data_IF_573323070223
#
_entry.id   IF_573323070223
#
_cell.length_a   1.000
_cell.length_b   1.000
_cell.length_c   1.000
_cell.angle_alpha   90.00
_cell.angle_beta   90.00
_cell.angle_gamma   90.00
#
_symmetry.space_group_name_H-M   'P 1'
#
loop_
_entity.id
_entity.type
_entity.pdbx_description
1 polymer ?
#
# COMPACT_ATOMS: atom_id res chain seq x y z
N UNK A 1 -7.93 -6.40 -30.46
CA UNK A 1 -8.97 -5.09 -30.39
C UNK A 1 -9.91 -5.66 -29.16
N UNK A 2 -9.61 -4.46 -28.27
CA UNK A 2 -10.17 -4.38 -26.43
C UNK A 2 -11.69 -3.64 -27.06
N UNK A 3 -12.93 -4.52 -26.87
CA UNK A 3 -14.32 -3.56 -26.95
C UNK A 3 -14.29 -3.04 -25.64
N UNK A 4 -14.73 -2.26 -26.14
CA UNK A 4 -15.50 -0.93 -25.11
C UNK A 4 -16.60 -1.95 -24.28
N UNK A 5 -16.22 -1.68 -22.88
CA UNK A 5 -17.39 -2.17 -21.97
C UNK A 5 -18.42 -1.15 -21.53
N UNK A 6 -19.07 -0.83 -22.32
CA UNK A 6 -20.67 0.62 -22.05
C UNK A 6 -21.46 -0.40 -21.01
N UNK A 7 -21.74 -0.19 -19.77
CA UNK A 7 -23.16 -0.21 -19.07
C UNK A 7 -22.59 -1.43 -18.01
N UNK A 8 -22.08 -1.60 -17.51
CA UNK A 8 -22.34 -2.69 -16.27
C UNK A 8 -23.05 -1.70 -15.22
N UNK A 9 -24.40 -1.86 -15.00
CA UNK A 9 -24.99 -1.98 -13.55
C UNK A 9 -24.13 -2.16 -12.52
N UNK A 10 -24.05 -1.28 -11.77
CA UNK A 10 -23.18 -1.46 -10.81
C UNK A 10 -23.34 -2.58 -9.47
N UNK A 11 -22.96 -3.65 -9.41
CA UNK A 11 -22.93 -4.23 -8.34
C UNK A 11 -23.28 -4.02 -7.17
N UNK A 12 -23.89 -4.47 -6.55
CA UNK A 12 -24.13 -3.91 -4.79
C UNK A 12 -22.99 -3.59 -4.34
N UNK A 13 -22.52 -2.31 -3.92
CA UNK A 13 -20.92 -2.33 -3.25
C UNK A 13 -21.98 -2.41 -2.18
N UNK A 14 -20.73 -3.17 -1.22
CA UNK A 14 -21.44 -3.28 0.50
C UNK A 14 -20.65 -2.39 0.97
N UNK A 15 -21.74 -1.53 1.64
CA UNK A 15 -21.09 -0.26 2.44
C UNK A 15 -20.98 -0.98 3.75
N UNK A 16 -19.52 -0.59 4.48
CA UNK A 16 -19.83 -0.92 5.81
C UNK A 16 -19.71 0.00 6.33
N UNK A 17 -20.85 0.45 7.38
CA UNK A 17 -21.59 0.88 8.33
C UNK A 17 -21.72 -0.07 9.82
N UNK A 18 -21.26 0.87 10.72
CA UNK A 18 -21.75 0.27 11.89
C UNK A 18 -22.93 0.77 12.23
N UNK A 19 -24.23 -0.29 12.51
CA UNK A 19 -25.37 -0.02 12.95
C UNK A 19 -25.32 1.20 14.23
N UNK A 20 -26.57 1.92 15.07
CA UNK A 20 -27.86 1.86 14.60
C UNK A 20 -28.39 3.19 14.71
N UNK A 21 -28.58 3.34 13.21
CA UNK A 21 -29.22 5.24 12.95
C UNK A 21 -28.01 5.58 12.10
N UNK A 22 -27.62 5.20 10.82
CA UNK A 22 -27.07 5.74 9.58
C UNK A 22 -28.07 6.58 8.84
N UNK A 23 -28.33 7.52 7.89
CA UNK A 23 -29.22 7.92 7.12
C UNK A 23 -28.15 7.87 5.85
N UNK A 24 -28.41 7.03 4.82
CA UNK A 24 -27.97 7.13 3.64
C UNK A 24 -28.56 8.17 2.57
N UNK A 25 -27.68 9.23 2.70
CA UNK A 25 -28.72 10.45 1.05
C UNK A 25 -27.64 10.49 0.12
N UNK A 26 -28.38 10.21 -1.10
CA UNK A 26 -27.91 10.06 -1.94
C UNK A 26 -26.98 11.41 -2.42
N UNK A 27 -25.56 11.15 -3.10
CA UNK A 27 -24.84 11.87 -3.99
C UNK A 27 -24.68 11.16 -5.23
N UNK A 28 -24.13 12.16 -6.19
CA UNK A 28 -23.28 11.28 -7.33
C UNK A 28 -22.17 10.30 -7.08
N UNK A 29 -22.21 9.26 -7.12
CA UNK A 29 -21.08 8.23 -7.26
C UNK A 29 -19.88 8.83 -6.83
N UNK A 30 -20.31 9.06 -5.22
CA UNK A 30 -18.96 9.86 -4.13
C UNK A 30 -18.07 8.43 -3.84
N UNK A 31 -18.37 7.05 -4.14
CA UNK A 31 -17.95 6.11 -3.70
C UNK A 31 -16.74 5.45 -5.07
N UNK A 32 -15.24 5.25 -4.90
CA UNK A 32 -14.74 4.59 -5.79
C UNK A 32 -13.95 3.53 -5.36
N UNK A 33 -13.71 2.65 -6.72
CA UNK A 33 -13.22 1.23 -6.40
C UNK A 33 -11.50 1.99 -6.39
N UNK A 34 -10.66 0.92 -5.23
CA UNK A 34 -9.04 1.28 -5.53
C UNK A 34 -8.66 -0.05 -6.21
N UNK A 35 -7.58 0.06 -6.85
CA UNK A 35 -6.98 -0.57 -8.18
C UNK A 35 -5.60 -1.08 -7.07
N UNK A 36 -5.30 -0.26 -6.50
CA UNK A 36 -3.78 -0.55 -5.23
C UNK A 36 -3.93 -0.52 -4.33
N UNK A 37 -3.05 -0.96 -3.37
CA UNK A 37 -2.82 -1.05 -2.14
C UNK A 37 -1.15 0.02 -2.09
N UNK A 38 -1.31 0.62 -0.75
CA UNK A 38 0.14 1.56 -0.94
C UNK A 38 0.76 1.64 0.84
N UNK A 39 2.17 1.69 0.46
CA UNK A 39 2.86 1.77 1.98
C UNK A 39 3.58 2.56 1.77
N UNK A 40 3.53 3.74 2.46
CA UNK A 40 4.69 4.83 1.90
C UNK A 40 6.02 4.41 3.42
N UNK A 41 7.03 4.59 3.13
CA UNK A 41 8.24 4.87 4.38
C UNK A 41 8.59 6.01 3.97
N UNK A 42 9.79 6.51 5.39
CA UNK A 42 10.96 7.20 4.77
C UNK A 42 11.98 6.66 4.50
N UNK A 43 12.39 7.45 3.55
CA UNK A 43 13.60 7.73 2.47
C UNK A 43 14.55 6.36 3.18
N UNK A 44 14.88 6.37 4.05
CA UNK A 44 16.27 5.43 5.23
C UNK A 44 15.49 3.65 5.04
N UNK A 45 14.52 4.11 5.74
CA UNK A 45 13.15 2.63 5.45
C UNK A 45 13.32 2.04 4.29
N UNK A 46 12.82 2.69 3.35
CA UNK A 46 12.86 2.65 1.57
C UNK A 46 14.31 2.15 1.39
N UNK A 47 15.32 2.53 1.68
CA UNK A 47 16.34 2.23 0.65
C UNK A 47 16.57 0.47 2.15
N UNK A 48 16.31 0.47 3.46
CA UNK A 48 16.45 -0.77 3.99
C UNK A 48 16.05 -2.09 3.11
N UNK A 49 14.45 -1.57 2.76
CA UNK A 49 13.47 -2.38 2.27
C UNK A 49 14.52 -3.04 0.53
N UNK A 50 15.00 -1.91 0.18
CA UNK A 50 15.53 -2.43 -1.19
C UNK A 50 16.89 -3.02 -1.03
N UNK A 51 17.43 -2.62 -0.09
CA UNK A 51 18.94 -3.62 -0.09
C UNK A 51 18.96 -5.31 0.61
N UNK A 52 17.71 -5.17 1.58
CA UNK A 52 17.32 -6.00 2.22
C UNK A 52 16.12 -6.89 1.72
N UNK A 53 15.60 -6.35 0.27
CA UNK A 53 14.52 -7.06 -0.49
C UNK A 53 13.65 -7.62 0.73
N UNK A 54 13.25 -6.98 1.61
CA UNK A 54 12.48 -7.25 2.99
C UNK A 54 11.41 -5.96 3.23
N UNK A 55 10.26 -6.38 3.89
CA UNK A 55 9.75 -5.16 4.05
C UNK A 55 9.15 -5.80 6.06
N UNK A 56 9.71 -5.07 6.76
CA UNK A 56 9.82 -5.86 8.20
C UNK A 56 8.31 -5.75 8.33
N UNK A 57 8.04 -7.18 8.97
CA UNK A 57 6.76 -6.71 9.60
C UNK A 57 6.23 -6.32 10.76
N UNK A 58 4.91 -6.26 11.14
CA UNK A 58 4.62 -5.43 12.81
C UNK A 58 3.51 -5.78 12.87
N UNK A 59 3.67 -6.09 14.32
CA UNK A 59 2.74 -6.45 15.29
C UNK A 59 1.47 -5.97 15.06
N UNK A 60 0.09 -6.43 15.20
CA UNK A 60 -1.08 -5.49 15.21
C UNK A 60 -0.92 -4.70 15.99
N UNK A 61 -1.54 -3.39 15.65
CA UNK A 61 -1.64 -2.44 16.41
C UNK A 61 -3.25 -1.48 16.07
N UNK A 62 -4.01 -1.87 17.72
CA UNK A 62 -5.46 -1.18 17.23
C UNK A 62 -5.38 -0.06 18.21
N UNK A 63 -6.48 0.82 17.93
CA UNK A 63 -6.89 2.07 18.09
C UNK A 63 -7.67 2.39 18.96
N UNK A 64 -7.85 2.99 20.01
CA UNK A 64 -9.02 3.67 20.75
C UNK A 64 -8.80 5.27 20.07
N UNK A 65 -10.07 5.78 20.19
CA UNK A 65 -9.75 7.40 19.30
C UNK A 65 -8.83 8.22 20.45
N UNK A 66 -8.09 8.06 21.08
CA UNK A 66 -7.02 8.44 21.67
C UNK A 66 -5.62 7.74 22.00
N UNK A 67 -5.64 6.39 22.07
CA UNK A 67 -4.51 5.33 21.94
C UNK A 67 -4.42 4.28 20.71
N UNK A 68 -3.03 4.27 20.56
CA UNK A 68 -2.60 3.01 19.92
C UNK A 68 -2.53 1.98 20.97
N UNK A 69 -2.63 0.86 20.62
CA UNK A 69 -2.70 -0.40 21.67
C UNK A 69 -2.54 -1.49 21.11
N UNK A 70 -1.52 -2.75 21.67
CA UNK A 70 -1.22 -4.08 21.54
C UNK A 70 -2.80 -4.27 21.22
N UNK A 71 -2.95 -5.87 20.56
CA UNK A 71 -3.80 -6.75 20.77
C UNK A 71 -3.64 -7.25 22.33
N UNK A 72 -5.12 -7.59 22.83
CA UNK A 72 -4.98 -8.42 24.24
C UNK A 72 -4.11 -9.19 24.44
N UNK A 73 -3.36 -9.64 25.36
CA UNK A 73 -2.32 -10.55 25.58
C UNK A 73 -3.15 -12.38 25.75
N UNK A 74 -4.44 -12.21 25.94
CA UNK A 74 -4.96 -13.67 24.81
C UNK A 74 -5.78 -13.67 23.57
N UNK A 75 -5.27 -12.73 22.81
CA UNK A 75 -6.10 -12.57 21.54
C UNK A 75 -5.10 -13.22 20.82
N UNK A 76 -5.98 -14.01 20.07
CA UNK A 76 -5.51 -15.12 18.85
C UNK A 76 -3.98 -14.86 18.01
N UNK A 77 -4.88 -13.90 17.81
CA UNK A 77 -3.51 -12.66 16.45
C UNK A 77 -2.73 -12.10 17.38
N UNK A 78 -2.56 -12.17 18.98
CA UNK A 78 -1.30 -11.54 19.54
C UNK A 78 -0.48 -11.51 18.82
N UNK A 79 0.67 -12.78 18.40
CA UNK A 79 1.72 -12.84 17.81
C UNK A 79 2.40 -12.52 16.35
N UNK A 80 0.58 -12.33 15.90
CA UNK A 80 0.83 -11.99 14.67
C UNK A 80 1.62 -11.22 14.01
N UNK A 81 2.48 -10.94 12.97
CA UNK A 81 2.88 -9.95 12.44
C UNK A 81 2.46 -9.97 11.02
N UNK A 82 2.47 -8.31 10.83
CA UNK A 82 1.25 -8.08 9.25
C UNK A 82 2.63 -7.13 8.60
N UNK A 83 2.04 -6.84 7.49
CA UNK A 83 2.48 -5.72 6.78
C UNK A 83 1.34 -4.88 6.48
N UNK A 84 1.59 -3.72 6.83
CA UNK A 84 0.70 -2.47 6.93
C UNK A 84 0.53 -2.04 5.50
N UNK A 85 -0.65 -1.70 5.16
CA UNK A 85 -1.01 -0.76 3.49
C UNK A 85 -1.80 -0.25 3.68
N UNK A 86 -2.10 0.58 2.95
CA UNK A 86 -3.74 1.78 3.35
C UNK A 86 -3.90 1.75 1.60
N UNK A 87 -5.00 2.66 1.03
CA UNK A 87 -5.26 2.96 -0.83
C UNK A 87 -4.87 3.64 -0.75
N UNK A 88 -4.58 4.10 -2.29
CA UNK A 88 -4.36 5.32 -2.96
C UNK A 88 -5.49 6.38 -3.36
N UNK A 89 -5.35 7.61 -2.78
CA UNK A 89 -6.21 8.33 -3.24
C UNK A 89 -5.96 9.13 -4.72
N UNK A 90 -6.13 7.99 -5.93
CA UNK A 90 -6.40 8.54 -7.29
C UNK A 90 -4.73 8.38 -7.93
N UNK A 91 -4.58 8.71 -8.69
CA UNK A 91 -2.85 8.61 -9.61
C UNK A 91 -2.70 10.34 -9.83
N UNK A 92 -3.75 11.21 -9.36
CA UNK A 92 -3.52 12.68 -9.66
C UNK A 92 -2.62 13.65 -8.81
N UNK A 93 -2.46 13.36 -7.49
CA UNK A 93 -2.29 13.81 -6.10
C UNK A 93 -0.52 13.57 -6.46
N UNK A 94 0.06 13.71 -7.25
CA UNK A 94 1.37 13.40 -7.30
C UNK A 94 2.38 14.49 -6.68
N UNK A 95 2.04 15.75 -6.58
CA UNK A 95 2.80 16.84 -5.66
C UNK A 95 1.97 17.56 -4.07
N UNK A 96 0.73 16.49 -3.81
CA UNK A 96 0.61 17.11 -2.32
C UNK A 96 1.51 16.07 -1.26
N UNK A 97 1.18 16.88 -0.11
CA UNK A 97 2.16 16.41 0.87
C UNK A 97 1.97 14.96 1.84
N UNK A 98 2.63 14.25 1.84
CA UNK A 98 2.42 12.78 2.37
C UNK A 98 2.97 12.37 3.52
N UNK A 99 1.96 12.24 4.61
CA UNK A 99 2.38 12.23 5.70
C UNK A 99 3.27 11.79 6.40
N UNK A 100 3.31 10.36 5.54
CA UNK A 100 4.01 8.77 6.37
C UNK A 100 5.68 8.74 5.75
N UNK A 101 5.84 9.56 4.29
CA UNK A 101 7.18 9.51 4.09
C UNK A 101 7.47 9.92 2.56
N UNK A 102 8.66 9.33 2.21
CA UNK A 102 9.07 10.00 0.69
C UNK A 102 8.80 8.82 -0.54
N UNK A 103 8.64 7.71 -0.23
CA UNK A 103 8.71 6.97 -0.98
C UNK A 103 7.45 5.46 -0.55
N UNK A 104 6.75 5.53 -1.59
CA UNK A 104 5.94 4.74 -1.40
C UNK A 104 5.37 3.63 -2.75
N UNK A 105 5.63 2.09 -1.84
CA UNK A 105 5.33 0.68 -2.29
C UNK A 105 4.19 0.52 -2.86
N UNK A 106 3.33 0.71 -4.41
CA UNK A 106 1.91 0.24 -4.58
C UNK A 106 2.39 -1.24 -5.02
N UNK A 107 1.20 -1.86 -4.75
CA UNK A 107 0.94 -3.06 -5.21
C UNK A 107 -0.53 -3.33 -5.37
N UNK A 108 -0.93 -3.79 -6.77
CA UNK A 108 -1.82 -4.41 -7.77
C UNK A 108 -2.69 -4.72 -6.46
N UNK A 109 -4.19 -4.63 -6.23
CA UNK A 109 -5.46 -4.98 -5.60
C UNK A 109 -5.70 -6.58 -6.28
N UNK A 110 -5.43 -7.12 -7.45
CA UNK A 110 -5.70 -8.17 -8.10
C UNK A 110 -4.56 -8.90 -7.60
N UNK A 111 -3.78 -8.91 -6.89
CA UNK A 111 -2.82 -9.96 -6.23
C UNK A 111 -3.55 -10.21 -4.94
N UNK A 112 -3.93 -9.15 -4.76
CA UNK A 112 -4.30 -9.60 -3.08
C UNK A 112 -5.53 -10.82 -3.18
N UNK A 113 -6.00 -10.41 -4.41
CA UNK A 113 -7.39 -11.60 -4.57
C UNK A 113 -7.11 -12.81 -5.00
N UNK A 114 -5.56 -13.01 -5.04
CA UNK A 114 -5.59 -13.89 -6.05
C UNK A 114 -4.80 -14.95 -5.04
N UNK A 115 -4.08 -14.12 -3.93
CA UNK A 115 -3.13 -15.03 -3.01
C UNK A 115 -3.77 -15.13 -1.35
N UNK A 116 -4.33 -14.50 -0.97
CA UNK A 116 -4.88 -14.68 0.05
C UNK A 116 -6.45 -14.96 0.31
N UNK A 117 -6.57 -16.29 0.76
CA UNK A 117 -7.96 -17.12 0.60
C UNK A 117 -8.56 -15.81 1.83
N UNK A 118 -8.39 -15.85 3.35
CA UNK A 118 -9.56 -14.86 4.01
C UNK A 118 -9.38 -13.73 3.82
N UNK A 119 -10.45 -12.99 4.72
CA UNK A 119 -10.44 -11.51 4.81
C UNK A 119 -11.35 -11.44 5.71
N UNK A 120 -10.93 -10.67 6.67
CA UNK A 120 -11.39 -10.44 8.22
C UNK A 120 -11.44 -9.20 8.16
N UNK A 121 -12.45 -8.39 8.61
CA UNK A 121 -12.93 -6.81 9.16
C UNK A 121 -11.93 -6.98 10.15
N UNK A 122 -11.21 -6.40 10.62
CA UNK A 122 -10.42 -5.82 11.93
C UNK A 122 -10.83 -4.88 12.58
N UNK A 123 -11.16 -3.68 12.32
CA UNK A 123 -11.86 -2.67 13.04
C UNK A 123 -12.54 -1.62 12.28
N UNK A 124 -13.38 -0.42 12.54
CA UNK A 124 -13.42 0.67 11.93
C UNK A 124 -13.25 1.38 12.80
N UNK A 125 -12.57 2.52 12.83
CA UNK A 125 -12.52 3.77 13.95
C UNK A 125 -12.82 4.93 12.66
N UNK A 126 -13.70 5.88 13.48
CA UNK A 126 -14.42 6.94 13.46
C UNK A 126 -13.87 8.27 13.39
N UNK A 127 -12.60 9.00 13.40
CA UNK A 127 -12.77 10.15 13.96
C UNK A 127 -13.32 11.74 13.30
N UNK A 128 -13.48 12.78 13.84
CA UNK A 128 -14.20 13.56 13.19
C UNK A 128 -13.61 13.86 11.81
N UNK A 129 -12.17 13.98 12.01
CA UNK A 129 -11.76 13.71 9.99
C UNK A 129 -11.68 12.84 8.83
N UNK A 130 -12.07 11.77 9.47
CA UNK A 130 -12.58 10.75 8.53
C UNK A 130 -12.59 9.35 9.63
N UNK A 131 -12.91 8.07 8.57
CA UNK A 131 -13.38 6.72 9.03
C UNK A 131 -11.97 5.90 8.47
N UNK A 132 -11.98 5.22 9.31
CA UNK A 132 -10.90 3.99 8.31
C UNK A 132 -11.50 2.79 8.98
N UNK A 133 -11.57 1.95 7.48
CA UNK A 133 -11.33 0.63 7.92
C UNK A 133 -10.08 -0.50 7.83
N UNK A 134 -10.27 -1.43 8.71
CA UNK A 134 -9.06 -2.05 8.57
C UNK A 134 -9.39 -3.38 8.29
N UNK A 135 -8.49 -4.07 7.40
CA UNK A 135 -9.23 -5.70 6.80
C UNK A 135 -7.68 -6.39 7.05
N UNK A 136 -7.89 -7.44 7.64
CA UNK A 136 -6.88 -8.90 7.61
C UNK A 136 -6.96 -9.64 6.52
N UNK A 137 -6.07 -9.60 5.61
CA UNK A 137 -6.05 -11.15 4.54
C UNK A 137 -4.82 -11.99 4.94
N UNK A 138 -4.88 -12.87 4.76
CA UNK A 138 -4.44 -14.16 5.63
C UNK A 138 -4.70 -15.39 4.56
N UNK A 139 -3.84 -16.25 4.66
CA UNK A 139 -4.23 -18.04 4.26
C UNK A 139 -4.27 -18.49 5.23
N UNK A 140 -4.07 -17.90 6.87
CA UNK A 140 -4.66 -18.72 7.60
C UNK A 140 -6.17 -18.59 8.54
N UNK A 141 -6.75 -19.66 8.59
CA UNK A 141 -8.50 -19.85 8.75
C UNK A 141 -8.60 -18.87 10.23
N UNK A 142 -9.02 -18.40 10.37
CA UNK A 142 -8.72 -17.92 12.04
C UNK A 142 -10.67 -17.85 12.34
N UNK A 143 -11.35 -18.08 11.52
CA UNK A 143 -13.04 -18.12 12.07
C UNK A 143 -13.69 -18.75 12.83
N UNK A 144 -12.48 -19.65 13.59
CA UNK A 144 -13.22 -20.75 14.66
C UNK A 144 -12.69 -20.21 15.41
N UNK A 145 -11.58 -19.66 15.78
CA UNK A 145 -11.09 -18.65 17.35
C UNK A 145 -11.69 -17.37 16.91
N UNK A 146 -11.70 -16.65 16.58
CA UNK A 146 -12.13 -15.26 16.24
C UNK A 146 -13.86 -14.89 16.38
N UNK A 147 -14.26 -14.13 17.58
CA UNK A 147 -15.29 -13.54 17.95
C UNK A 147 -15.88 -12.95 17.16
N UNK A 148 -16.79 -13.21 16.98
CA UNK A 148 -17.68 -12.16 15.73
C UNK A 148 -18.15 -10.79 16.09
N UNK A 149 -18.00 -10.18 14.80
CA UNK A 149 -17.88 -9.06 14.68
C UNK A 149 -18.69 -7.86 15.80
N UNK A 150 -18.14 -6.85 16.39
CA UNK A 150 -18.81 -5.77 17.61
C UNK A 150 -18.27 -4.72 16.98
N UNK A 151 -18.97 -4.02 16.41
CA UNK A 151 -18.71 -2.41 16.34
C UNK A 151 -18.43 -1.49 17.54
N UNK A 152 -18.41 -2.19 18.44
CA UNK A 152 -18.44 -1.18 19.89
C UNK A 152 -17.38 -1.78 20.75
N UNK A 153 -16.38 -2.40 19.70
CA UNK A 153 -14.99 -2.58 20.74
C UNK A 153 -13.71 -2.10 19.83
N UNK A 154 -12.97 -1.41 20.17
CA UNK A 154 -11.88 -0.98 19.74
C UNK A 154 -10.88 -2.84 19.61
N UNK A 155 -10.06 -2.58 18.73
CA UNK A 155 -9.67 -3.90 18.32
C UNK A 155 -10.06 -5.67 18.35
N UNK A 156 -11.56 -5.17 17.93
CA UNK A 156 -12.37 -6.86 17.71
C UNK A 156 -13.77 -6.63 17.72
N UNK A 157 -14.32 -7.46 17.80
CA UNK A 157 -14.24 -8.87 17.18
C UNK A 157 -14.13 -8.64 14.99
N UNK A 158 -13.69 -9.56 15.10
CA UNK A 158 -13.56 -9.62 13.24
C UNK A 158 -14.55 -10.49 12.81
N UNK A 159 -14.85 -9.16 11.21
CA UNK A 159 -16.15 -10.18 10.76
C UNK A 159 -15.33 -11.18 9.52
N UNK A 160 -16.45 -12.73 9.90
CA UNK A 160 -15.48 -13.63 8.88
C UNK A 160 -16.34 -13.33 7.82
N UNK A 161 -15.98 -13.26 6.22
CA UNK A 161 -17.61 -14.24 5.52
C UNK A 161 -17.10 -15.42 5.05
N UNK A 162 -17.73 -16.27 5.13
CA UNK A 162 -17.42 -17.76 4.70
C UNK A 162 -17.08 -18.13 3.80
N UNK A 163 -17.25 -17.06 2.32
CA UNK A 163 -16.76 -16.85 1.27
C UNK A 163 -15.47 -15.86 0.86
N UNK A 164 -15.03 -15.58 1.88
CA UNK A 164 -13.80 -14.90 2.18
C UNK A 164 -12.51 -14.18 1.30
N UNK A 165 -13.20 -14.01 -0.42
CA UNK A 165 -13.09 -13.33 -1.26
C UNK A 165 -13.94 -12.51 -1.99
N UNK A 166 -14.87 -12.78 -1.91
CA UNK A 166 -15.87 -12.02 -2.15
C UNK A 166 -16.81 -10.41 -1.76
N UNK A 167 -15.92 -10.61 -0.57
CA UNK A 167 -15.79 -8.69 -0.42
C UNK A 167 -15.41 -7.98 -0.35
N UNK A 168 -13.83 -8.20 -0.86
CA UNK A 168 -12.56 -6.98 -1.32
C UNK A 168 -12.95 -6.77 -2.52
N UNK A 169 -13.66 -7.06 -3.48
CA UNK A 169 -14.59 -6.42 -4.68
C UNK A 169 -15.14 -5.24 -4.86
N UNK A 170 -15.67 -5.72 -3.54
CA UNK A 170 -17.13 -4.53 -3.51
C UNK A 170 -16.48 -3.88 -2.07
N UNK A 171 -15.67 -3.53 -1.66
CA UNK A 171 -15.07 -2.45 -1.08
C UNK A 171 -14.67 -1.14 -1.95
N UNK A 172 -15.50 -0.16 -1.55
CA UNK A 172 -15.17 0.98 -1.82
C UNK A 172 -14.83 2.28 -1.03
N UNK A 173 -14.32 3.08 -1.49
CA UNK A 173 -13.93 4.46 -0.66
C UNK A 173 -14.64 5.40 -0.48
N UNK A 174 -15.15 6.49 0.15
CA UNK A 174 -15.83 7.35 0.28
C UNK A 174 -15.30 8.73 -0.03
N UNK A 175 -15.20 9.27 -1.25
CA UNK A 175 -14.33 10.19 -1.32
C UNK A 175 -15.98 11.53 -1.69
N UNK A 176 -16.08 12.16 -0.53
CA UNK A 176 -17.17 13.15 -0.82
C UNK A 176 -16.67 14.73 -0.28
N UNK A 177 -16.46 15.43 -0.85
CA UNK A 177 -15.96 17.31 -0.46
C UNK A 177 -17.40 17.86 -0.35
N UNK A 178 -17.84 17.63 0.83
CA UNK A 178 -18.91 19.28 1.35
C UNK A 178 -19.62 19.40 2.50
N UNK A 179 -20.00 20.02 3.14
CA UNK A 179 -20.75 20.57 4.22
C UNK A 179 -20.44 19.67 5.70
N UNK A 180 -20.30 18.41 5.63
CA UNK A 180 -20.16 17.48 6.42
C UNK A 180 -20.20 15.98 6.78
N UNK A 181 -19.05 15.17 5.41
CA UNK A 181 -19.00 14.15 4.90
C UNK A 181 -17.21 14.02 4.77
N UNK A 182 -16.56 13.33 6.15
CA UNK A 182 -15.43 13.02 6.30
C UNK A 182 -15.21 11.90 5.08
N UNK A 183 -13.94 11.91 4.51
CA UNK A 183 -13.34 10.67 3.67
C UNK A 183 -13.21 9.11 4.25
N UNK A 184 -13.43 8.43 3.52
CA UNK A 184 -13.12 6.87 4.32
C UNK A 184 -11.88 5.98 3.63
N UNK A 185 -11.06 5.77 4.54
CA UNK A 185 -9.40 4.96 4.30
C UNK A 185 -9.77 3.58 4.36
N UNK A 186 -9.49 2.56 3.73
CA UNK A 186 -9.50 1.11 3.89
C UNK A 186 -7.50 0.74 4.08
N UNK A 187 -7.15 0.35 5.50
CA UNK A 187 -6.27 -0.49 5.62
C UNK A 187 -6.46 -2.33 5.48
N UNK A 188 -5.59 -2.62 5.03
CA UNK A 188 -4.80 -3.63 4.84
C UNK A 188 -3.59 -3.74 5.47
N UNK A 189 -3.87 -5.36 6.54
CA UNK A 189 -3.20 -5.63 7.39
C UNK A 189 -2.67 -7.53 6.78
N UNK A 190 -1.43 -7.68 5.98
CA UNK A 190 -1.16 -8.85 5.04
C UNK A 190 -0.62 -9.78 6.62
N UNK A 191 -1.23 -11.08 6.63
CA UNK A 191 -0.40 -12.04 7.17
C UNK A 191 0.45 -12.97 5.64
N UNK A 192 1.68 -12.41 6.62
CA UNK A 192 2.31 -12.87 4.82
C UNK A 192 4.23 -13.67 5.27
N UNK A 193 4.23 -14.75 4.60
CA UNK A 193 5.01 -15.75 4.93
C UNK A 193 6.39 -14.74 4.06
N UNK A 194 7.68 -15.37 4.15
CA UNK A 194 9.11 -13.90 3.54
C UNK A 194 8.74 -14.87 1.82
N UNK A 195 7.99 -15.37 1.39
CA UNK A 195 8.06 -15.44 0.02
C UNK A 195 7.10 -15.14 -0.40
N UNK A 196 6.24 -14.63 0.48
CA UNK A 196 5.05 -13.38 -0.14
C UNK A 196 5.37 -12.39 -0.34
N UNK A 197 6.29 -11.61 0.62
CA UNK A 197 7.05 -10.49 0.36
C UNK A 197 7.67 -10.47 -0.45
N UNK A 198 8.89 -11.54 -1.04
CA UNK A 198 9.22 -11.27 -2.09
C UNK A 198 8.38 -11.42 -3.37
N UNK A 199 7.34 -11.80 -3.18
CA UNK A 199 6.55 -12.05 -4.99
C UNK A 199 5.73 -10.46 -4.62
N UNK A 200 5.47 -10.18 -3.77
CA UNK A 200 5.16 -8.64 -3.69
C UNK A 200 5.80 -7.45 -3.96
N UNK A 201 6.94 -7.48 -3.16
CA UNK A 201 8.40 -6.56 -3.85
C UNK A 201 8.94 -7.20 -5.31
N UNK A 202 8.45 -7.90 -6.36
CA UNK A 202 8.63 -8.15 -7.78
C UNK A 202 7.58 -7.13 -8.16
N UNK A 203 6.49 -7.68 -8.02
CA UNK A 203 5.19 -6.38 -8.24
C UNK A 203 4.89 -5.20 -8.01
N UNK A 204 6.15 -5.17 -7.06
CA UNK A 204 5.38 -3.49 -6.67
C UNK A 204 5.99 -2.33 -7.52
N UNK A 205 5.66 -1.48 -7.71
CA UNK A 205 5.51 -0.28 -8.12
C UNK A 205 6.57 0.91 -6.86
N UNK A 206 7.62 1.69 -7.16
CA UNK A 206 7.78 2.09 -6.42
C UNK A 206 7.74 3.63 -7.34
N UNK A 207 6.95 4.67 -6.39
CA UNK A 207 6.70 6.00 -6.35
C UNK A 207 7.77 6.88 -5.27
N UNK A 208 7.94 8.06 -5.53
CA UNK A 208 8.69 9.17 -5.10
C UNK A 208 7.56 9.94 -4.14
N UNK A 209 7.30 10.54 -3.77
CA UNK A 209 6.56 11.37 -2.55
C UNK A 209 6.86 12.85 -2.48
N UNK A 210 6.28 13.84 -1.99
CA UNK A 210 6.44 15.15 -1.76
C UNK A 210 6.21 14.77 0.18
N UNK A 211 7.67 15.44 0.76
CA UNK A 211 7.65 15.11 2.33
C UNK A 211 7.77 16.35 2.60
N UNK A 212 8.07 17.46 1.80
CA UNK A 212 8.65 19.00 2.57
C UNK A 212 8.09 19.62 3.35
N UNK A 213 7.21 19.40 3.78
CA UNK A 213 5.90 20.05 4.75
C UNK A 213 6.48 19.78 6.83
N UNK A 214 6.66 18.28 6.44
CA UNK A 214 7.10 17.52 7.65
C UNK A 214 8.40 17.99 8.07
N UNK A 215 9.08 19.53 7.50
CA UNK A 215 9.77 20.75 8.46
C UNK A 215 9.41 21.43 9.23
N UNK A 216 7.83 21.75 9.53
CA UNK A 216 7.11 22.75 9.64
C UNK A 216 6.52 22.27 10.87
N UNK A 217 7.45 22.17 12.06
CA UNK A 217 6.37 21.44 13.62
C UNK A 217 5.57 22.48 13.78
N UNK A 218 5.11 23.44 13.63
CA UNK A 218 3.98 24.64 13.51
C UNK A 218 2.84 23.65 13.20
N UNK A 219 2.64 23.25 12.13
CA UNK A 219 1.40 22.45 11.57
C UNK A 219 1.47 20.83 12.35
N UNK A 220 0.05 20.40 12.61
CA UNK A 220 -0.04 19.42 13.05
C UNK A 220 -0.23 18.11 11.76
N UNK A 221 0.26 17.26 12.62
CA UNK A 221 0.15 15.62 11.55
C UNK A 221 0.90 15.91 10.11
N UNK A 222 2.32 16.49 10.36
CA UNK A 222 2.48 17.04 8.92
C UNK A 222 3.80 15.54 8.30
N UNK A 223 4.35 15.13 9.72
CA UNK A 223 4.76 13.94 9.43
C UNK A 223 4.25 12.79 10.80
N UNK A 224 3.45 12.01 10.61
CA UNK A 224 2.85 11.03 11.44
C UNK A 224 3.88 10.08 12.86
N UNK A 225 4.97 10.00 12.10
CA UNK A 225 6.04 9.31 12.77
C UNK A 225 6.74 9.83 14.07
N UNK A 226 7.35 11.23 12.77
CA UNK A 226 8.46 11.82 13.36
C UNK A 226 7.92 13.06 14.83
N UNK A 227 6.38 13.53 14.11
CA UNK A 227 6.15 14.28 15.15
C UNK A 227 4.91 13.58 16.63
N UNK A 228 4.88 12.30 16.47
CA UNK A 228 3.87 11.72 17.74
C UNK A 228 4.92 11.55 18.64
N UNK A 229 6.60 11.57 17.95
CA UNK A 229 7.36 11.20 19.12
C UNK A 229 8.09 12.29 19.26
N UNK A 230 7.32 13.54 18.91
CA UNK A 230 8.37 15.04 19.33
C UNK A 230 9.72 15.44 18.93
N UNK A 231 9.87 14.41 17.74
CA UNK A 231 11.49 15.13 16.83
C UNK A 231 11.17 15.22 15.72
N UNK A 232 11.80 16.02 15.03
CA UNK A 232 12.58 16.46 13.77
C UNK A 232 12.11 15.14 12.83
N UNK A 233 11.29 15.32 11.56
CA UNK A 233 11.81 13.88 10.61
C UNK A 233 13.11 14.63 9.81
N UNK A 234 13.75 13.59 9.59
CA UNK A 234 15.44 13.11 8.95
C UNK A 234 15.32 13.34 7.81
N UNK A 235 14.14 13.35 6.92
CA UNK A 235 13.92 13.50 5.51
C UNK A 235 12.48 14.32 5.11
N UNK A 236 12.84 15.35 5.06
CA UNK A 236 11.61 16.24 4.58
C UNK A 236 11.62 16.61 3.56
N UNK A 237 12.24 16.14 2.62
CA UNK A 237 12.27 16.27 1.35
C UNK A 237 11.03 16.46 0.04
N UNK A 238 11.19 17.23 -1.01
CA UNK A 238 10.53 17.26 -2.03
C UNK A 238 10.92 15.79 -2.52
N UNK A 239 10.49 15.28 -3.49
CA UNK A 239 10.31 14.36 -4.10
C UNK A 239 11.82 14.23 -5.38
N UNK A 240 11.93 15.51 -6.27
CA UNK A 240 13.16 15.23 -6.42
C UNK A 240 14.21 14.97 -5.92
N UNK A 241 14.19 15.70 -4.16
CA UNK A 241 15.70 15.35 -3.56
C UNK A 241 15.41 14.07 -2.71
N UNK A 242 14.14 13.63 -2.93
CA UNK A 242 14.17 12.30 -2.61
C UNK A 242 15.14 11.35 -3.86
N UNK A 243 14.42 11.61 -5.05
CA UNK A 243 15.16 10.48 -6.24
C UNK A 243 16.88 10.53 -6.06
N UNK A 244 17.01 12.03 -6.01
CA UNK A 244 18.42 12.42 -6.05
C UNK A 244 19.06 11.35 -4.68
N UNK A 245 18.39 11.14 -3.32
CA UNK A 245 19.12 11.27 -2.65
C UNK A 245 18.84 9.55 -2.58
N UNK A 246 17.95 8.95 -2.69
CA UNK A 246 17.76 7.67 -3.12
C UNK A 246 18.55 6.82 -3.99
N UNK A 247 18.70 7.56 -5.25
CA UNK A 247 19.91 7.29 -6.74
C UNK A 247 21.19 7.35 -6.20
N UNK A 248 21.71 7.99 -5.19
CA UNK A 248 22.93 8.03 -5.26
C UNK A 248 23.32 7.15 -3.75
N UNK A 249 22.25 7.02 -2.94
CA UNK A 249 22.30 5.58 -2.06
C UNK A 249 22.48 4.96 -2.08
N UNK A 250 21.60 4.30 -2.99
CA UNK A 250 21.83 2.83 -3.90
C UNK A 250 22.82 2.72 -4.40
N UNK A 251 23.33 3.71 -5.44
CA UNK A 251 24.76 3.87 -6.10
C UNK A 251 25.78 3.06 -5.16
N UNK A 252 26.13 4.09 -3.60
CA UNK A 252 26.96 3.96 -2.85
C UNK A 252 27.00 2.46 -2.17
N UNK A 253 25.42 2.44 -2.00
CA UNK A 253 25.89 0.67 -1.08
C UNK A 253 25.72 -0.46 -2.47
N UNK A 254 26.26 0.02 -3.68
CA UNK A 254 26.49 -0.89 -4.56
C UNK A 254 25.09 -2.17 -4.91
N UNK A 255 24.29 -1.52 -4.69
CA UNK A 255 22.96 -1.90 -4.82
C UNK A 255 22.67 -2.25 -6.58
N UNK A 256 22.32 -3.65 -7.02
CA UNK A 256 21.69 -3.49 -8.44
C UNK A 256 20.60 -3.23 -8.55
N UNK A 257 20.63 -2.51 -9.37
CA UNK A 257 19.36 -1.91 -10.40
C UNK A 257 18.28 -3.52 -10.67
N UNK A 258 18.68 -4.35 -11.13
CA UNK A 258 17.43 -5.52 -10.80
C UNK A 258 17.24 -5.53 -9.57
N UNK A 259 17.44 -5.56 -8.42
CA UNK A 259 17.03 -5.67 -6.85
C UNK A 259 16.40 -4.49 -6.55
N UNK A 260 16.18 -3.67 -7.37
CA UNK A 260 15.13 -2.17 -6.89
C UNK A 260 13.58 -3.11 -7.47
N UNK A 261 12.59 -2.38 -6.51
CA UNK A 261 11.03 -2.46 -6.52
C UNK A 261 10.79 -1.76 -8.88
N UNK A 262 9.92 -1.95 -9.51
CA UNK A 262 9.73 -1.22 -10.92
C UNK A 262 9.46 0.03 -9.87
N UNK A 263 10.16 1.09 -10.70
CA UNK A 263 9.16 2.18 -10.66
C UNK A 263 8.51 2.73 -11.77
N UNK A 264 7.60 3.69 -11.06
CA UNK A 264 6.30 4.06 -11.58
C UNK A 264 7.10 4.90 -12.81
N UNK A 265 5.92 5.22 -13.93
CA UNK A 265 6.32 5.80 -14.86
C UNK A 265 7.14 7.84 -14.38
N UNK A 266 6.52 8.15 -13.53
CA UNK A 266 7.04 9.55 -12.91
C UNK A 266 8.06 8.97 -12.03
N UNK A 267 8.42 7.98 -11.37
CA UNK A 267 9.78 8.19 -10.61
C UNK A 267 10.64 7.67 -11.24
N UNK A 268 10.83 6.99 -12.90
CA UNK A 268 11.87 6.35 -13.63
C UNK A 268 11.92 7.95 -14.05
N UNK A 269 11.12 8.54 -14.58
CA UNK A 269 12.18 10.18 -14.68
C UNK A 269 12.73 10.87 -14.08
N UNK A 270 12.46 10.47 -12.85
CA UNK A 270 12.90 11.53 -11.88
C UNK A 270 14.35 10.62 -11.54
N UNK A 271 14.17 9.68 -11.34
CA UNK A 271 15.28 8.81 -10.92
C UNK A 271 16.57 8.64 -12.37
N UNK A 272 15.99 8.68 -13.44
CA UNK A 272 16.88 8.81 -14.67
C UNK A 272 17.89 10.35 -14.88
N UNK A 273 16.99 11.47 -13.87
CA UNK A 273 17.21 12.85 -14.27
C UNK A 273 18.65 12.98 -13.28
N UNK A 274 18.41 12.16 -11.64
CA UNK A 274 19.22 11.73 -10.76
C UNK A 274 20.42 11.10 -11.33
N UNK A 275 20.14 10.36 -11.97
CA UNK A 275 21.09 9.30 -12.54
C UNK A 275 22.37 10.14 -13.41
N UNK A 276 21.84 11.46 -14.25
CA UNK A 276 22.48 12.47 -15.04
C UNK A 276 23.14 13.29 -14.30
N UNK A 277 22.49 14.02 -13.84
CA UNK A 277 23.21 14.99 -12.43
C UNK A 277 24.17 14.09 -11.57
N UNK A 278 24.22 13.37 -11.34
CA UNK A 278 25.13 12.50 -10.65
C UNK A 278 26.23 11.98 -11.30
N UNK A 279 26.44 11.94 -12.62
CA UNK A 279 26.86 11.70 -13.39
C UNK A 279 27.29 9.92 -13.52
N UNK A 280 26.23 9.27 -12.96
CA UNK A 280 26.66 7.42 -12.80
C UNK A 280 26.22 6.92 -14.21
N UNK A 281 27.58 6.01 -14.78
CA UNK A 281 27.71 5.35 -15.84
C UNK A 281 26.97 4.37 -15.30
N UNK A 282 25.42 3.87 -16.14
CA UNK A 282 24.74 2.75 -16.46
C UNK A 282 25.34 2.07 -16.61
N UNK A 283 26.52 0.96 -16.50
CA UNK A 283 27.18 0.07 -17.16
C UNK A 283 25.50 -1.03 -16.76
N UNK A 284 24.49 -0.78 -17.82
CA UNK A 284 23.46 -1.84 -18.63
C UNK A 284 23.80 -1.66 -19.84
N UNK A 285 24.48 -2.76 -20.29
CA UNK A 285 24.35 -2.80 -21.72
C UNK A 285 23.18 -3.79 -21.65
N UNK A 286 22.36 -3.57 -22.33
CA UNK A 286 21.06 -4.30 -23.26
C UNK A 286 21.42 -4.97 -23.55
N UNK A 287 21.51 -6.71 -23.09
CA UNK A 287 21.67 -7.64 -23.68
C UNK A 287 20.84 -7.72 -25.39
N UNK A 288 21.32 -7.40 -26.40
CA UNK A 288 20.54 -7.37 -27.50
C UNK A 288 20.05 -8.91 -27.37
N UNK A 289 18.73 -8.97 -27.87
CA UNK A 289 18.31 -10.33 -28.30
C UNK A 289 19.11 -10.81 -28.99
N UNK A 290 19.59 -11.69 -28.85
CA UNK A 290 20.51 -12.91 -29.45
C UNK A 290 19.30 -13.38 -30.21
N UNK A 291 20.10 -12.77 -31.76
CA UNK A 291 19.27 -13.10 -32.50
C UNK A 291 18.69 -14.80 -33.09
N UNK A 292 17.74 -15.21 -32.93
CA UNK A 292 17.34 -16.28 -33.68
C UNK A 292 18.01 -16.76 -34.56
N UNK A 293 18.93 -17.58 -34.64
CA UNK A 293 19.83 -18.16 -35.83
C UNK A 293 18.95 -19.16 -36.52
N UNK A 294 18.12 -19.26 -37.79
CA UNK A 294 18.03 -19.96 -38.69
C UNK A 294 18.08 -21.32 -38.54
N UNK A 295 16.58 -21.90 -39.04
CA UNK A 295 16.66 -23.20 -39.71
C UNK A 295 17.58 -23.35 -40.41
N UNK A 296 18.69 -24.52 -39.84
CA UNK A 296 19.12 -25.45 -40.88
C UNK A 296 18.65 -26.88 -41.41
N UNK A 297 17.52 -26.77 -42.20
CA UNK A 297 17.40 -28.14 -42.62
C UNK A 297 18.53 -28.99 -43.21
N UNK A 298 19.00 -30.13 -42.96
CA UNK A 298 19.68 -30.91 -43.80
C UNK A 298 19.19 -32.77 -43.32
N UNK A 299 18.93 -33.07 -44.57
CA UNK A 299 18.53 -34.92 -44.41
C UNK A 299 20.54 -35.22 -44.26
N UNK A 300 20.05 -36.35 -43.98
CA UNK A 300 20.26 -37.74 -44.86
C UNK A 300 20.59 -38.87 -43.49
N UNK A 301 20.08 -40.14 -43.74
CA UNK A 301 20.31 -41.01 -43.56
C UNK A 301 21.00 -42.09 -42.39
N UNK A 302 20.42 -42.69 -41.46
CA UNK A 302 20.14 -44.02 -41.78
C UNK A 302 19.07 -44.94 -40.71
#
# INVERSE_FOLDING_TARGET
MLKKLEGQKSGQTLLWLPGSGRHVSEGPDSYQPFTHITRTLHLEDALKVCTSWRIPPKNIITFSSIDSRCLPANHPCRALQVLWFSTSMSEVEEDEHDWYGNVEFAVSASLLLERWKYCFLVEMMTTPTHTTSRILLSNTDFSSVLRPYSPFRAGGPWQVTPEGQLALHKCSRYQFRGYNRHPHILEFLLDVTEEDEKKMLQECQLSFKNHEEAQDLSVRHVCNRHQRAKTSCPSPFPRTTTATMFTAQLQMMNCPLGKIPKLSSSARQLYDKAVQELGIQTSVACAAPVPSALCVDSLYSH
#
